data_IF_598196608040
#
_entry.id   IF_598196608040
#
_cell.length_a   1.000
_cell.length_b   1.000
_cell.length_c   1.000
_cell.angle_alpha   90.00
_cell.angle_beta   90.00
_cell.angle_gamma   90.00
#
_symmetry.space_group_name_H-M   'P 1'
#
loop_
_entity.id
_entity.type
_entity.pdbx_description
1 polymer ?
#
# COMPACT_ATOMS: atom_id res chain seq x y z
N UNK A 1 4.00 25.70 7.77
CA UNK A 1 4.55 24.83 8.50
C UNK A 1 3.63 24.06 9.99
N UNK A 2 2.93 24.72 10.49
CA UNK A 2 2.13 23.72 11.87
C UNK A 2 1.15 23.02 10.76
N UNK A 3 0.64 23.14 9.35
CA UNK A 3 -0.37 22.40 8.73
C UNK A 3 0.27 21.08 7.94
N UNK A 4 1.39 21.30 7.68
CA UNK A 4 2.54 20.34 7.14
C UNK A 4 2.74 19.26 8.58
N UNK A 5 2.84 19.47 9.47
CA UNK A 5 3.13 18.61 11.05
C UNK A 5 1.85 18.06 11.10
N UNK A 6 0.50 18.44 11.13
CA UNK A 6 -0.32 17.64 11.40
C UNK A 6 -0.92 16.49 10.29
N UNK A 7 -0.57 17.33 8.96
CA UNK A 7 -0.97 15.95 8.27
C UNK A 7 0.13 15.24 7.97
N UNK A 8 1.19 15.49 8.67
CA UNK A 8 2.46 14.02 8.63
C UNK A 8 2.09 13.34 9.68
N UNK A 9 1.48 13.69 11.07
CA UNK A 9 1.05 13.68 11.81
C UNK A 9 -0.22 12.19 11.59
N UNK A 10 -1.18 12.79 10.42
CA UNK A 10 -2.35 11.90 10.50
C UNK A 10 -1.75 10.67 9.65
N UNK A 11 -0.89 10.72 8.38
CA UNK A 11 -0.52 9.89 7.95
C UNK A 11 -0.07 8.59 8.39
N UNK A 12 1.13 9.16 9.31
CA UNK A 12 1.57 7.96 10.49
C UNK A 12 0.32 7.53 11.37
N UNK A 13 -0.89 7.87 11.67
CA UNK A 13 -1.61 7.16 12.25
C UNK A 13 -2.29 6.56 11.09
N UNK A 14 -2.63 6.49 9.81
CA UNK A 14 -3.02 5.86 8.98
C UNK A 14 -2.48 4.97 8.73
N UNK A 15 -0.68 4.77 8.46
CA UNK A 15 -0.24 3.30 8.00
C UNK A 15 0.19 2.81 9.98
N UNK A 16 -0.26 3.50 11.03
CA UNK A 16 -0.03 2.56 12.07
C UNK A 16 -1.29 1.51 12.16
N UNK A 17 -2.19 2.45 11.67
CA UNK A 17 -3.59 1.87 12.37
C UNK A 17 -3.83 0.46 11.22
N UNK A 18 -3.03 1.00 9.56
CA UNK A 18 -3.01 -0.29 8.65
C UNK A 18 -1.92 -0.94 8.79
N UNK A 19 -0.97 -1.10 10.06
CA UNK A 19 -0.13 -1.83 10.38
C UNK A 19 -0.53 -3.03 11.32
N UNK A 20 -1.61 -2.26 12.24
CA UNK A 20 -2.32 -3.04 13.33
C UNK A 20 -2.98 -4.18 12.99
N UNK A 21 -4.27 -3.76 11.84
CA UNK A 21 -4.92 -4.31 11.14
C UNK A 21 -4.09 -5.48 10.14
N UNK A 22 -2.77 -5.60 9.90
CA UNK A 22 -2.33 -6.52 9.24
C UNK A 22 -1.77 -7.38 10.55
N UNK A 23 -1.77 -6.93 12.01
CA UNK A 23 -1.12 -8.22 12.51
C UNK A 23 -2.64 -8.96 13.26
N UNK A 24 -3.69 -7.97 13.54
CA UNK A 24 -5.20 -8.49 14.11
C UNK A 24 -5.48 -9.86 12.51
N UNK A 25 -5.26 -9.74 11.34
CA UNK A 25 -5.45 -10.61 10.54
C UNK A 25 -4.11 -11.85 10.45
N UNK A 26 -3.12 -11.42 10.71
CA UNK A 26 -2.53 -12.63 11.61
C UNK A 26 -2.42 -13.68 12.32
N UNK A 27 -2.54 -12.76 13.48
CA UNK A 27 -3.03 -13.33 14.70
C UNK A 27 -4.50 -14.69 14.37
N UNK A 28 -5.28 -14.11 13.27
CA UNK A 28 -6.17 -14.94 12.99
C UNK A 28 -5.64 -16.31 12.40
N UNK A 29 -4.73 -15.77 11.69
CA UNK A 29 -4.15 -17.25 10.96
C UNK A 29 -3.36 -18.30 11.46
N UNK A 30 -2.53 -17.30 13.20
CA UNK A 30 -2.24 -18.33 13.77
C UNK A 30 -2.96 -19.14 14.77
N UNK A 31 -3.87 -18.35 14.89
CA UNK A 31 -4.98 -19.35 15.38
C UNK A 31 -5.60 -20.60 14.84
N UNK A 32 -6.05 -20.02 13.61
CA UNK A 32 -6.47 -20.98 12.54
C UNK A 32 -5.29 -22.44 13.04
N UNK A 33 -3.73 -21.59 12.57
CA UNK A 33 -2.91 -22.93 12.63
C UNK A 33 -2.94 -23.77 13.94
N UNK A 34 -2.59 -22.85 14.60
CA UNK A 34 -2.62 -23.46 16.30
C UNK A 34 -4.16 -24.79 17.07
N UNK A 35 -5.17 -24.15 16.23
CA UNK A 35 -6.18 -25.22 16.05
C UNK A 35 -6.39 -26.53 15.65
N UNK A 36 -5.48 -26.15 14.59
CA UNK A 36 -5.74 -27.60 13.68
C UNK A 36 -3.97 -28.28 13.45
N UNK A 37 -3.65 -28.10 14.55
CA UNK A 37 -2.00 -28.55 14.97
C UNK A 37 -1.88 -30.45 14.39
N UNK A 38 -3.22 -30.73 15.07
CA UNK A 38 -3.21 -32.53 15.21
C UNK A 38 -3.82 -32.88 13.70
N UNK A 39 -4.16 -32.03 12.73
CA UNK A 39 -4.62 -32.55 11.46
C UNK A 39 -3.04 -32.26 10.44
N UNK A 40 -2.06 -31.05 10.77
CA UNK A 40 -1.20 -31.11 10.28
C UNK A 40 -0.11 -32.05 10.55
N UNK A 41 -0.07 -32.35 11.90
CA UNK A 41 0.67 -33.70 12.62
C UNK A 41 0.90 -34.83 11.54
N UNK A 42 -0.29 -35.10 11.15
CA UNK A 42 -1.12 -36.55 10.69
C UNK A 42 -1.36 -36.33 8.93
N UNK A 43 -1.26 -35.14 8.21
CA UNK A 43 -1.24 -34.93 6.75
C UNK A 43 0.47 -34.76 6.40
N UNK A 44 0.94 -35.65 5.82
CA UNK A 44 2.17 -35.11 4.74
C UNK A 44 1.67 -34.10 3.85
N UNK A 45 0.29 -33.99 3.26
CA UNK A 45 0.28 -32.96 2.24
C UNK A 45 -1.05 -31.40 3.20
N UNK A 46 -0.56 -30.40 2.74
CA UNK A 46 -1.27 -29.19 3.78
C UNK A 46 -2.64 -29.52 3.37
N UNK A 47 -3.37 -29.47 4.51
CA UNK A 47 -4.95 -29.42 4.61
C UNK A 47 -5.48 -27.97 3.91
N UNK A 48 -6.46 -28.05 3.55
CA UNK A 48 -6.88 -26.97 2.48
C UNK A 48 -7.58 -26.08 3.41
N UNK A 49 -8.11 -26.28 4.44
CA UNK A 49 -8.74 -25.21 5.29
C UNK A 49 -7.50 -24.33 6.43
N UNK A 50 -5.99 -25.46 6.43
CA UNK A 50 -4.71 -24.40 6.80
C UNK A 50 -3.82 -23.81 5.46
N UNK A 51 -4.15 -23.74 4.24
CA UNK A 51 -3.55 -23.71 3.34
C UNK A 51 -3.36 -22.39 3.15
N UNK A 52 -4.71 -21.68 3.36
CA UNK A 52 -4.37 -20.02 3.07
C UNK A 52 -3.86 -19.44 4.59
N UNK A 53 -3.96 -19.68 5.36
CA UNK A 53 -3.28 -19.43 6.50
C UNK A 53 -1.88 -19.25 6.57
N UNK A 54 -1.23 -20.49 6.25
CA UNK A 54 -0.15 -20.66 6.18
C UNK A 54 0.71 -20.20 5.33
N UNK A 55 0.25 -19.88 4.08
CA UNK A 55 0.77 -19.04 2.99
C UNK A 55 0.98 -18.48 3.34
N UNK A 56 -0.06 -17.09 3.66
CA UNK A 56 -0.33 -15.83 4.28
C UNK A 56 0.51 -15.47 5.65
N UNK A 57 0.80 -16.98 6.65
CA UNK A 57 2.04 -16.54 7.45
C UNK A 57 3.32 -16.41 6.56
N UNK A 58 3.41 -17.53 5.60
CA UNK A 58 4.89 -17.05 5.01
C UNK A 58 4.85 -16.03 4.21
N UNK A 59 4.09 -15.45 3.07
CA UNK A 59 4.26 -14.23 2.77
C UNK A 59 4.78 -12.89 4.05
N UNK A 60 3.92 -13.08 5.29
CA UNK A 60 3.93 -11.92 6.06
C UNK A 60 5.61 -12.36 6.66
N UNK A 61 5.93 -13.26 6.99
CA UNK A 61 7.89 -13.13 7.40
C UNK A 61 8.02 -12.86 6.63
N UNK A 62 8.25 -12.24 4.85
CA UNK A 62 9.05 -11.64 4.59
C UNK A 62 9.21 -10.08 4.73
N UNK A 63 7.67 -9.73 5.49
CA UNK A 63 7.69 -8.19 5.25
C UNK A 63 6.94 -7.83 6.76
N UNK A 64 7.17 -8.34 7.63
CA UNK A 64 7.28 -8.00 8.88
C UNK A 64 8.73 -8.82 10.21
N UNK A 65 9.35 -7.52 9.83
CA UNK A 65 10.84 -7.82 10.51
C UNK A 65 10.73 -7.62 12.10
N UNK A 66 9.17 -6.96 12.64
CA UNK A 66 9.52 -6.50 14.10
C UNK A 66 9.00 -8.16 14.81
N UNK A 67 8.56 -9.46 13.68
CA UNK A 67 8.01 -10.67 14.65
C UNK A 67 8.86 -11.62 14.13
N UNK A 68 10.44 -11.76 14.52
CA UNK A 68 11.07 -13.01 14.24
C UNK A 68 10.69 -14.45 13.77
N UNK A 69 10.01 -14.59 15.16
CA UNK A 69 9.05 -15.68 14.92
C UNK A 69 8.06 -16.42 13.83
N UNK A 70 8.13 -15.53 13.05
CA UNK A 70 7.29 -15.61 11.80
C UNK A 70 8.51 -16.39 10.72
N UNK A 71 9.43 -15.93 10.55
CA UNK A 71 10.95 -16.17 9.62
C UNK A 71 10.85 -18.00 10.41
N UNK A 72 10.96 -18.32 11.35
CA UNK A 72 11.11 -19.82 12.14
C UNK A 72 9.84 -20.55 11.21
N UNK A 73 8.67 -20.25 11.81
CA UNK A 73 7.54 -20.93 11.18
C UNK A 73 7.49 -20.73 9.40
N UNK A 74 7.84 -20.20 8.67
CA UNK A 74 8.15 -20.20 7.20
C UNK A 74 9.28 -21.00 7.03
N UNK A 75 10.34 -21.15 7.59
CA UNK A 75 11.10 -22.02 7.59
C UNK A 75 10.58 -23.32 7.63
N UNK A 76 10.04 -23.82 8.61
CA UNK A 76 9.99 -25.02 9.30
C UNK A 76 8.52 -25.24 7.77
N UNK A 77 7.26 -24.81 7.51
CA UNK A 77 6.48 -25.10 6.58
C UNK A 77 7.15 -24.98 4.88
N UNK A 78 8.11 -24.60 5.18
CA UNK A 78 8.68 -24.98 3.65
C UNK A 78 9.68 -26.25 3.59
N UNK A 79 10.17 -26.51 4.70
CA UNK A 79 10.82 -27.91 4.76
C UNK A 79 9.42 -29.15 4.47
N UNK A 80 8.29 -28.71 5.26
CA UNK A 80 7.36 -29.61 5.56
C UNK A 80 6.65 -29.87 3.98
N UNK A 81 6.43 -29.17 3.95
CA UNK A 81 5.38 -28.74 2.61
C UNK A 81 5.95 -28.16 1.02
N UNK A 82 7.34 -27.42 1.37
CA UNK A 82 8.00 -27.45 0.06
C UNK A 82 7.38 -25.80 -0.39
N UNK A 83 8.47 -25.25 -0.85
CA UNK A 83 8.31 -23.66 -0.95
C UNK A 83 7.11 -23.29 -2.04
N UNK A 84 6.97 -23.89 -3.22
CA UNK A 84 6.14 -23.71 -3.99
C UNK A 84 4.88 -23.76 -3.66
N UNK A 85 4.34 -24.32 -2.71
CA UNK A 85 2.99 -24.37 -2.03
C UNK A 85 2.64 -23.31 -1.60
N UNK A 86 3.21 -22.76 -1.11
CA UNK A 86 2.82 -21.82 0.04
C UNK A 86 2.77 -20.34 -0.78
N UNK A 87 3.44 -19.62 -1.54
CA UNK A 87 3.21 -18.65 -2.62
C UNK A 87 2.11 -18.61 -3.15
N UNK A 88 1.44 -19.55 -3.18
CA UNK A 88 0.56 -19.81 -4.30
C UNK A 88 -0.97 -19.16 -4.16
N UNK A 89 -1.23 -19.45 -2.68
CA UNK A 89 -2.49 -19.45 -2.00
C UNK A 89 -2.38 -17.93 -1.14
N UNK A 90 -1.58 -17.29 -1.09
CA UNK A 90 -1.30 -15.41 0.03
C UNK A 90 -2.58 -14.52 -0.56
N UNK A 91 -3.28 -14.40 0.68
CA UNK A 91 -4.45 -14.04 0.70
C UNK A 91 -4.71 -12.42 -0.26
N UNK A 92 -5.36 -12.00 -0.69
CA UNK A 92 -4.85 -10.49 -1.65
C UNK A 92 -5.14 -9.97 -0.89
N UNK A 93 -6.38 -9.77 0.04
CA UNK A 93 -6.50 -8.88 1.04
C UNK A 93 -5.37 -8.83 1.66
N UNK A 94 -4.30 -9.19 2.19
CA UNK A 94 -2.85 -9.21 3.54
C UNK A 94 -2.07 -8.64 2.27
N UNK A 95 -1.88 -8.99 1.30
CA UNK A 95 -0.92 -8.22 -0.22
C UNK A 95 -1.22 -6.95 -0.36
N UNK A 96 -2.58 -6.86 -0.28
CA UNK A 96 -3.11 -5.29 -0.67
C UNK A 96 -2.68 -4.58 0.54
N UNK A 97 -3.10 -4.70 1.70
CA UNK A 97 -2.97 -4.40 3.29
C UNK A 97 -1.32 -3.78 3.15
N UNK A 98 -0.41 -4.95 3.01
CA UNK A 98 1.34 -4.57 2.75
C UNK A 98 1.58 -3.74 1.82
N UNK A 99 1.06 -3.51 0.29
CA UNK A 99 1.31 -2.84 -0.41
C UNK A 99 0.57 -1.83 -0.78
N UNK A 100 0.53 -0.86 0.28
CA UNK A 100 -1.18 0.13 0.14
C UNK A 100 -0.28 1.39 -0.41
N UNK A 101 -0.24 1.77 -1.04
CA UNK A 101 0.05 3.32 -1.69
C UNK A 101 0.04 4.40 -0.33
N UNK A 102 1.11 5.61 -0.26
CA UNK A 102 0.94 6.34 0.98
C UNK A 102 -0.44 6.69 0.69
N UNK A 103 -0.93 7.42 1.61
CA UNK A 103 -2.43 8.06 2.15
C UNK A 103 -2.52 8.77 1.50
N UNK A 104 -3.52 9.04 0.33
CA UNK A 104 -3.85 10.19 -0.13
C UNK A 104 -4.26 11.43 0.83
N UNK A 105 -4.38 12.20 0.34
CA UNK A 105 -4.52 14.11 0.90
C UNK A 105 -5.88 13.72 1.67
N UNK A 106 -7.13 13.82 0.60
CA UNK A 106 -8.51 13.13 1.49
C UNK A 106 -8.97 12.24 2.42
N UNK A 107 -8.04 11.11 2.65
CA UNK A 107 -8.03 10.39 3.86
C UNK A 107 -6.79 10.67 4.83
N UNK A 108 -6.12 11.61 5.10
CA UNK A 108 -5.66 12.46 6.04
C UNK A 108 -6.86 13.74 6.60
N UNK A 109 -7.36 14.21 5.75
CA UNK A 109 -8.18 14.77 6.14
C UNK A 109 -9.38 14.67 6.96
N UNK A 110 -10.18 13.21 6.01
CA UNK A 110 -10.92 12.56 6.74
C UNK A 110 -10.76 12.09 8.15
N UNK A 111 -9.59 11.44 8.56
CA UNK A 111 -9.03 11.08 9.20
C UNK A 111 -9.26 12.25 11.07
N UNK A 112 -8.66 13.68 10.62
CA UNK A 112 -8.42 14.40 11.37
C UNK A 112 -10.08 15.02 11.56
N UNK A 113 -10.94 14.96 10.76
CA UNK A 113 -12.33 15.50 10.97
C UNK A 113 -12.73 14.47 11.75
N UNK A 114 -12.70 13.49 11.74
CA UNK A 114 -12.81 12.21 12.50
C UNK A 114 -12.57 12.20 13.83
N UNK A 115 -11.59 12.90 13.89
CA UNK A 115 -10.64 13.02 15.02
C UNK A 115 -11.43 14.17 16.49
N UNK A 116 -11.27 15.01 15.44
CA UNK A 116 -11.90 16.56 16.08
C UNK A 116 -13.36 16.24 16.03
N UNK A 117 -14.16 15.84 15.76
CA UNK A 117 -15.39 15.42 16.09
C UNK A 117 -15.66 14.51 17.37
N UNK A 118 -14.78 13.58 17.54
CA UNK A 118 -14.95 13.09 18.60
C UNK A 118 -14.81 13.23 20.02
N UNK A 119 -13.53 14.27 19.73
CA UNK A 119 -13.21 15.47 20.30
C UNK A 119 -14.07 16.92 20.69
N UNK A 120 -15.22 17.02 19.99
CA UNK A 120 -15.43 18.14 19.68
C UNK A 120 -14.78 19.81 19.57
N UNK A 121 -13.92 19.08 18.75
CA UNK A 121 -13.06 20.38 18.56
C UNK A 121 -13.87 20.82 17.50
N UNK A 122 -14.35 22.23 17.26
CA UNK A 122 -14.15 22.92 16.20
C UNK A 122 -13.18 22.90 14.45
N UNK A 123 -13.18 22.16 13.81
CA UNK A 123 -12.52 22.43 12.60
C UNK A 123 -13.02 22.32 11.37
N UNK A 124 -12.36 23.43 10.53
CA UNK A 124 -12.65 23.65 9.25
C UNK A 124 -11.75 22.41 8.70
N UNK A 125 -12.23 21.60 7.89
CA UNK A 125 -11.68 21.13 6.65
C UNK A 125 -11.59 21.49 5.30
N UNK A 126 -12.77 22.74 4.88
CA UNK A 126 -12.58 22.95 3.98
C UNK A 126 -11.24 23.79 3.56
N UNK A 127 -10.77 24.64 4.64
CA UNK A 127 -9.57 25.48 5.18
C UNK A 127 -8.42 24.82 4.75
N UNK A 128 -8.58 23.33 5.06
CA UNK A 128 -7.03 23.11 4.96
C UNK A 128 -6.88 21.98 3.35
N UNK A 129 -8.34 21.65 3.10
CA UNK A 129 -8.55 21.27 1.68
C UNK A 129 -7.81 22.14 0.56
N UNK A 130 -8.19 22.98 0.67
CA UNK A 130 -7.94 25.08 -0.19
C UNK A 130 -6.28 24.84 -0.05
N UNK A 131 -6.00 24.91 1.17
CA UNK A 131 -4.41 24.99 1.49
C UNK A 131 -3.37 23.55 0.92
N UNK A 132 -4.29 22.54 0.80
CA UNK A 132 -3.46 21.16 0.38
C UNK A 132 -3.64 21.31 -1.10
N UNK A 133 -5.08 21.54 -1.51
CA UNK A 133 -4.93 21.49 -3.38
C UNK A 133 -4.79 23.10 -3.67
N UNK A 134 -4.48 23.98 -3.30
CA UNK A 134 -4.86 25.52 -3.74
C UNK A 134 -2.97 26.12 -4.42
N UNK A 135 -2.25 25.07 -4.35
CA UNK A 135 -0.90 25.06 -4.85
C UNK A 135 -0.54 24.00 -6.21
N UNK A 136 -1.68 23.58 -6.98
CA UNK A 136 -1.44 22.76 -7.99
C UNK A 136 -1.94 24.07 -9.57
N UNK A 137 -2.76 24.92 -9.10
CA UNK A 137 -3.62 25.70 -10.22
C UNK A 137 -2.54 26.63 -10.68
N UNK A 138 -1.27 26.91 -10.02
CA UNK A 138 -0.36 28.42 -10.13
C UNK A 138 0.65 27.75 -11.39
N UNK A 139 0.74 26.91 -11.43
CA UNK A 139 1.97 26.76 -12.71
C UNK A 139 1.23 26.47 -13.97
N UNK A 140 0.79 26.08 -13.99
CA UNK A 140 -0.29 26.16 -15.71
C UNK A 140 -0.47 27.45 -16.64
N UNK A 141 -0.30 28.57 -15.81
CA UNK A 141 -0.89 29.59 -16.42
C UNK A 141 -0.13 30.50 -16.93
N UNK A 142 0.94 30.37 -17.50
CA UNK A 142 1.90 31.86 -18.19
C UNK A 142 2.78 30.82 -19.18
N UNK A 143 1.93 30.64 -19.94
CA UNK A 143 2.87 30.56 -21.86
C UNK A 143 1.71 30.64 -22.89
N UNK A 144 1.04 31.85 -23.27
CA UNK A 144 1.20 32.07 -24.21
C UNK A 144 0.40 33.51 -24.49
N UNK A 145 1.08 34.26 -24.57
CA UNK A 145 0.96 35.73 -25.59
C UNK A 145 1.76 36.74 -26.16
N UNK A 146 1.69 36.20 -27.69
CA UNK A 146 2.16 37.47 -28.22
C UNK A 146 2.52 36.36 -29.78
N UNK A 147 2.35 36.93 -31.07
CA UNK A 147 3.03 36.78 -32.02
C UNK A 147 2.33 35.85 -33.13
N UNK A 148 1.01 36.74 -33.53
CA UNK A 148 0.53 36.10 -35.21
C UNK A 148 1.97 36.80 -36.27
N UNK A 149 2.11 35.40 -37.08
CA UNK A 149 2.36 35.92 -39.17
C UNK A 149 2.94 34.91 -39.80
N UNK A 150 2.13 34.82 -40.84
CA UNK A 150 2.22 33.65 -41.77
C UNK A 150 3.13 33.47 -42.37
N UNK A 151 2.84 32.38 -43.72
CA UNK A 151 3.77 32.30 -44.41
C UNK A 151 5.16 31.64 -44.41
N UNK A 152 5.54 30.87 -45.26
CA UNK A 152 4.65 29.92 -46.85
C UNK A 152 6.04 28.70 -47.02
N UNK A 153 5.25 27.64 -47.61
CA UNK A 153 5.71 26.66 -48.32
C UNK A 153 7.50 27.17 -48.89
N UNK A 154 8.45 25.78 -48.60
CA UNK A 154 9.39 25.03 -49.73
C UNK A 154 9.71 23.99 -49.44
N UNK A 155 9.01 22.83 -49.80
CA UNK A 155 9.98 21.36 -50.11
C UNK A 155 11.29 20.92 -49.86
N UNK A 156 11.31 19.51 -49.56
CA UNK A 156 12.15 18.30 -50.70
C UNK A 156 13.26 18.07 -50.14
N UNK A 157 13.36 16.65 -49.25
CA UNK A 157 14.27 16.11 -49.82
C UNK A 157 15.02 14.97 -48.67
N UNK A 158 14.29 14.09 -48.89
CA UNK A 158 15.16 12.20 -48.78
C UNK A 158 16.53 12.42 -47.31
N UNK A 159 16.50 11.16 -46.90
CA UNK A 159 17.60 10.36 -46.63
C UNK A 159 17.81 10.54 -44.96
N UNK A 160 17.83 9.66 -43.91
CA UNK A 160 18.44 8.27 -43.63
C UNK A 160 17.60 7.59 -42.48
N UNK A 161 17.93 6.73 -42.72
CA UNK A 161 17.97 5.16 -41.31
C UNK A 161 19.30 5.70 -40.55
N UNK A 162 19.00 5.37 -38.91
CA UNK A 162 18.82 4.43 -38.30
C UNK A 162 18.69 4.41 -36.85
N UNK A 163 18.28 3.39 -36.04
CA UNK A 163 18.00 3.46 -34.89
C UNK A 163 19.30 3.18 -33.71
N UNK A 164 19.00 3.81 -32.42
CA UNK A 164 19.99 3.11 -31.23
C UNK A 164 19.08 2.73 -30.41
N UNK A 165 18.88 1.11 -29.69
CA UNK A 165 18.59 1.05 -28.50
C UNK A 165 17.58 1.16 -27.71
#
# INVERSE_FOLDING_TARGET
MISCLRVWQAQGLIEEKRRLSCYELLEQFCVCVASNVSLLQNSSKCPDECREAISSLVYAAARVSEVPELCNLRSLFAERYGKSLLLQSSMMQLVERFKAEPPSKEMKVELLQEIAREYSIKWDAKSLEQRLYGHEDRVNGESKRRGDKEDESSNSVVAAQRPRF
#
